data_IF_983890588900
#
_entry.id   IF_983890588900
#
_cell.length_a   1.000
_cell.length_b   1.000
_cell.length_c   1.000
_cell.angle_alpha   90.00
_cell.angle_beta   90.00
_cell.angle_gamma   90.00
#
_symmetry.space_group_name_H-M   'P 1'
#
loop_
_entity.id
_entity.type
_entity.pdbx_description
1 polymer ?
#
# COMPACT_ATOMS: atom_id res chain seq x y z
N UNK A 1 -18.86 8.45 -17.89
CA UNK A 1 -18.12 7.49 -16.92
C UNK A 1 -17.99 7.58 -15.83
N UNK A 2 -17.76 9.05 -15.26
CA UNK A 2 -17.83 9.32 -13.57
C UNK A 2 -19.28 9.17 -13.11
N UNK A 3 -19.99 9.41 -13.54
CA UNK A 3 -21.83 9.60 -12.97
C UNK A 3 -21.97 7.85 -12.94
N UNK A 4 -21.68 7.09 -12.95
CA UNK A 4 -22.10 5.45 -12.69
C UNK A 4 -21.45 4.84 -11.22
N UNK A 5 -19.78 5.61 -11.19
CA UNK A 5 -19.24 4.91 -10.04
C UNK A 5 -19.11 5.87 -9.11
N UNK A 6 -20.07 6.37 -8.46
CA UNK A 6 -20.90 7.01 -7.09
C UNK A 6 -20.34 6.99 -5.97
N UNK A 7 -20.18 7.37 -4.99
CA UNK A 7 -19.47 7.36 -3.63
C UNK A 7 -20.66 6.11 -3.20
N UNK A 8 -22.09 6.23 -3.44
CA UNK A 8 -23.31 5.12 -3.02
C UNK A 8 -22.84 4.31 -3.40
N UNK A 9 -22.53 4.18 -4.32
CA UNK A 9 -22.10 2.50 -5.36
C UNK A 9 -20.75 1.98 -4.93
N UNK A 10 -19.47 2.97 -4.32
CA UNK A 10 -18.36 2.34 -3.93
C UNK A 10 -18.74 1.93 -3.01
N UNK A 11 -19.02 2.46 -1.49
CA UNK A 11 -19.67 2.09 -0.27
C UNK A 11 -20.24 0.83 -0.50
N UNK A 12 -21.49 0.57 -1.10
CA UNK A 12 -22.49 -0.57 -1.18
C UNK A 12 -21.20 -1.90 -1.66
N UNK A 13 -20.13 -1.38 -2.65
CA UNK A 13 -19.34 -2.69 -3.37
C UNK A 13 -18.48 -3.02 -2.13
N UNK A 14 -17.98 -1.71 -1.58
CA UNK A 14 -16.94 -2.14 -0.43
C UNK A 14 -17.39 -2.49 0.53
N UNK A 15 -18.22 -2.63 1.38
CA UNK A 15 -18.88 -3.06 2.15
C UNK A 15 -19.58 -4.55 2.15
N UNK A 16 -20.14 -4.82 1.08
CA UNK A 16 -20.88 -6.26 0.46
C UNK A 16 -19.38 -6.99 0.32
N UNK A 17 -18.12 -6.79 0.08
CA UNK A 17 -16.73 -7.30 -0.23
C UNK A 17 -16.30 -7.85 1.28
N UNK A 18 -16.45 -6.89 1.99
CA UNK A 18 -16.07 -6.97 3.80
C UNK A 18 -16.59 -8.22 4.42
N UNK A 19 -18.14 -8.28 4.30
CA UNK A 19 -18.88 -9.04 4.34
C UNK A 19 -18.85 -10.42 3.84
N UNK A 20 -18.71 -10.41 2.74
CA UNK A 20 -18.24 -11.69 1.92
C UNK A 20 -17.16 -12.40 1.66
N UNK A 21 -16.12 -11.57 2.58
CA UNK A 21 -14.83 -12.32 3.64
C UNK A 21 -15.00 -12.76 4.79
N UNK A 22 -15.99 -12.44 5.18
CA UNK A 22 -16.33 -12.62 6.72
C UNK A 22 -15.80 -11.86 7.50
N UNK A 23 -15.58 -10.78 7.77
CA UNK A 23 -14.95 -9.64 7.99
C UNK A 23 -16.03 -8.26 8.11
N UNK A 24 -15.64 -7.57 9.34
CA UNK A 24 -16.56 -6.64 9.91
C UNK A 24 -15.77 -5.06 10.17
N UNK A 25 -14.71 -4.81 9.65
CA UNK A 25 -14.24 -3.36 9.90
C UNK A 25 -15.43 -2.35 9.17
N UNK A 26 -14.94 -1.37 9.88
CA UNK A 26 -15.65 -0.08 9.51
C UNK A 26 -15.06 0.41 8.27
N UNK A 27 -16.10 0.78 7.26
CA UNK A 27 -15.96 1.50 6.21
C UNK A 27 -15.82 3.08 5.86
N UNK A 28 -15.14 3.97 5.97
CA UNK A 28 -15.21 5.44 5.77
C UNK A 28 -14.64 5.81 4.36
N UNK A 29 -15.90 7.04 4.00
CA UNK A 29 -15.15 7.65 2.93
C UNK A 29 -14.52 9.21 3.27
N UNK A 30 -12.98 8.86 2.46
CA UNK A 30 -12.58 10.36 2.71
C UNK A 30 -12.40 10.90 1.13
N UNK A 31 -11.33 11.91 1.40
CA UNK A 31 -10.35 12.90 0.78
C UNK A 31 -9.38 13.01 0.49
N UNK A 32 -8.74 11.86 1.05
CA UNK A 32 -7.09 12.00 1.34
C UNK A 32 -6.50 11.70 0.46
N UNK A 33 -6.66 11.57 -1.42
CA UNK A 33 -6.00 11.42 -2.12
C UNK A 33 -5.39 9.91 -2.24
N UNK A 34 -5.56 8.46 -2.23
CA UNK A 34 -5.29 7.84 -1.68
C UNK A 34 -6.29 7.00 -1.83
N UNK A 35 -6.17 5.87 -2.84
CA UNK A 35 -7.28 4.89 -3.54
C UNK A 35 -8.33 4.26 -2.23
N UNK A 36 -7.44 3.84 -1.71
CA UNK A 36 -8.25 2.83 -0.25
C UNK A 36 -6.53 2.55 0.42
N UNK A 37 -7.27 2.89 2.07
CA UNK A 37 -6.11 2.41 3.43
C UNK A 37 -6.82 2.05 4.46
N UNK A 38 -6.06 1.32 4.94
CA UNK A 38 -6.05 0.66 6.00
C UNK A 38 -5.29 1.43 7.45
N UNK A 39 -6.70 1.81 8.16
CA UNK A 39 -5.98 2.46 9.59
C UNK A 39 -6.00 1.35 10.47
N UNK A 40 -4.56 1.27 11.11
CA UNK A 40 -4.60 0.24 11.58
C UNK A 40 -4.80 0.85 13.04
N UNK A 41 -5.18 2.21 13.64
CA UNK A 41 -5.37 2.42 15.07
C UNK A 41 -6.79 2.50 15.20
N UNK A 42 -7.59 3.16 14.23
CA UNK A 42 -8.81 3.41 14.36
C UNK A 42 -9.48 2.01 13.64
N UNK A 43 -8.85 1.02 13.20
CA UNK A 43 -9.53 -0.46 12.69
C UNK A 43 -10.50 -0.37 11.84
N UNK A 44 -10.01 0.83 10.73
CA UNK A 44 -10.92 0.80 9.35
C UNK A 44 -10.47 1.12 8.23
N UNK A 45 -11.28 0.57 7.32
CA UNK A 45 -10.82 1.28 5.63
C UNK A 45 -11.68 2.49 5.56
N UNK A 46 -10.94 2.95 4.69
CA UNK A 46 -10.23 4.67 4.45
C UNK A 46 -10.87 4.02 2.50
N UNK A 47 -11.45 4.89 1.99
CA UNK A 47 -11.32 5.21 0.91
C UNK A 47 -11.71 6.51 -0.01
N UNK A 48 -10.97 6.74 -0.88
CA UNK A 48 -11.22 8.13 -2.17
C UNK A 48 -12.05 7.88 -3.01
N UNK A 49 -13.18 8.00 -2.94
CA UNK A 49 -13.99 7.70 -4.31
C UNK A 49 -13.41 8.27 -5.85
N UNK A 50 -13.15 9.30 -6.04
CA UNK A 50 -12.61 9.77 -7.04
C UNK A 50 -10.98 9.45 -7.46
N UNK A 51 -10.10 9.24 -6.05
CA UNK A 51 -8.80 8.88 -6.22
C UNK A 51 -8.82 7.33 -6.93
N UNK A 52 -9.97 6.19 -6.60
CA UNK A 52 -10.02 4.90 -6.63
C UNK A 52 -10.88 4.75 -8.05
N UNK A 53 -11.36 6.06 -8.94
CA UNK A 53 -11.43 5.61 -10.48
C UNK A 53 -10.22 6.20 -11.21
N UNK A 54 -9.58 7.06 -10.40
CA UNK A 54 -8.52 7.80 -11.27
C UNK A 54 -7.23 6.51 -11.49
N UNK A 55 -6.77 5.92 -10.38
CA UNK A 55 -6.14 4.74 -10.06
C UNK A 55 -6.61 3.62 -11.13
N UNK A 56 -8.02 3.68 -10.75
CA UNK A 56 -7.69 2.20 -11.70
C UNK A 56 -7.64 2.69 -13.61
N UNK A 57 -8.06 4.08 -13.62
CA UNK A 57 -7.72 4.20 -14.93
C UNK A 57 -6.29 4.27 -15.55
N UNK A 58 -4.95 4.34 -14.42
CA UNK A 58 -3.89 4.35 -14.59
C UNK A 58 -3.16 3.03 -14.66
N UNK A 59 -4.20 1.89 -14.36
CA UNK A 59 -3.88 0.42 -15.04
C UNK A 59 -3.92 -0.04 -16.36
N UNK A 60 -2.75 -0.23 -16.94
CA UNK A 60 -2.51 -0.96 -18.42
C UNK A 60 -3.39 -2.25 -18.40
N UNK A 61 -4.15 -2.54 -18.62
CA UNK A 61 -5.24 -3.37 -19.13
C UNK A 61 -6.55 -3.36 -18.83
N UNK A 62 -7.13 -4.31 -19.50
CA UNK A 62 -8.70 -4.32 -19.33
C UNK A 62 -9.48 -5.15 -17.83
N UNK A 63 -9.13 -4.08 -16.61
CA UNK A 63 -9.67 -4.84 -15.56
C UNK A 63 -11.07 -4.43 -15.79
N UNK A 64 -11.93 -5.04 -15.49
CA UNK A 64 -13.01 -4.25 -14.59
C UNK A 64 -13.17 -3.96 -13.27
N UNK A 65 -13.82 -2.79 -13.18
CA UNK A 65 -13.77 -1.87 -11.96
C UNK A 65 -14.12 -2.35 -10.64
N UNK A 66 -15.36 -3.35 -11.07
CA UNK A 66 -15.51 -4.11 -9.59
C UNK A 66 -14.74 -5.14 -9.17
N UNK A 67 -13.75 -5.68 -9.86
CA UNK A 67 -13.11 -6.54 -9.85
C UNK A 67 -11.82 -6.17 -9.03
N UNK A 68 -11.02 -4.81 -9.58
CA UNK A 68 -10.27 -3.60 -8.90
C UNK A 68 -10.36 -3.67 -7.67
N UNK A 69 -11.79 -3.02 -7.40
CA UNK A 69 -12.30 -2.16 -5.65
C UNK A 69 -11.86 -3.62 -4.99
N UNK A 70 -12.69 -4.48 -5.12
CA UNK A 70 -12.83 -6.11 -4.76
C UNK A 70 -11.33 -6.35 -4.31
N UNK A 71 -10.06 -6.65 -5.07
CA UNK A 71 -9.22 -6.72 -5.03
C UNK A 71 -8.36 -6.10 -4.17
N UNK A 72 -8.76 -4.20 -4.51
CA UNK A 72 -7.87 -3.53 -2.82
C UNK A 72 -8.56 -3.49 -1.90
N UNK A 73 -9.90 -3.76 -1.53
CA UNK A 73 -10.85 -4.18 -0.16
C UNK A 73 -10.02 -5.12 0.45
N UNK A 74 -9.65 -6.07 -0.64
CA UNK A 74 -9.42 -7.68 0.64
C UNK A 74 -7.63 -7.44 0.86
N UNK A 75 -6.92 -6.41 -0.20
CA UNK A 75 -5.75 -5.89 0.54
C UNK A 75 -5.92 -4.88 1.63
N UNK A 76 -6.67 -3.96 1.79
CA UNK A 76 -6.68 -3.29 2.87
C UNK A 76 -7.65 -4.27 4.17
N UNK A 77 -8.00 -5.45 3.98
CA UNK A 77 -8.57 -6.33 4.65
C UNK A 77 -7.14 -7.46 5.39
N UNK A 78 -6.26 -7.14 4.27
CA UNK A 78 -5.19 -8.14 4.39
C UNK A 78 -3.83 -7.11 5.45
N UNK A 79 -4.02 -6.48 5.69
CA UNK A 79 -3.48 -5.34 6.60
C UNK A 79 -4.11 -5.55 7.94
N UNK A 80 -5.50 -5.32 8.13
CA UNK A 80 -5.91 -5.74 9.24
C UNK A 80 -6.06 -7.06 10.18
N UNK A 81 -5.66 -8.66 9.53
CA UNK A 81 -5.60 -9.47 9.68
C UNK A 81 -3.81 -9.39 10.75
N UNK A 82 -3.17 -8.11 10.00
CA UNK A 82 -1.74 -8.70 10.63
C UNK A 82 -1.46 -7.18 11.46
N UNK A 83 -2.46 -6.64 12.03
CA UNK A 83 -2.79 -5.32 12.85
C UNK A 83 -1.64 -5.32 14.02
N UNK A 84 -1.32 -6.51 14.57
CA UNK A 84 -0.29 -6.61 15.80
C UNK A 84 0.73 -6.39 15.30
N UNK A 85 1.13 -6.60 13.53
CA UNK A 85 2.76 -6.31 13.52
C UNK A 85 3.12 -5.30 13.13
N UNK A 86 1.58 -4.36 12.33
CA UNK A 86 1.71 -3.08 12.55
C UNK A 86 1.83 -1.79 13.65
N UNK A 87 1.50 -2.49 14.54
CA UNK A 87 1.52 -2.08 16.23
C UNK A 87 2.68 -1.65 16.50
N UNK A 88 3.57 -3.20 16.23
CA UNK A 88 4.89 -3.63 16.75
C UNK A 88 5.84 -2.22 16.15
N UNK A 89 5.81 -2.39 14.83
CA UNK A 89 6.48 -1.23 14.68
C UNK A 89 6.31 0.03 14.72
N UNK A 90 5.22 0.20 15.39
CA UNK A 90 4.96 2.10 15.76
C UNK A 90 6.18 2.62 16.03
N UNK A 91 6.82 2.35 16.84
CA UNK A 91 7.82 3.02 17.28
C UNK A 91 9.26 3.68 16.79
N UNK A 92 9.13 2.43 15.70
CA UNK A 92 10.39 2.19 14.56
C UNK A 92 9.97 3.14 13.68
N UNK A 93 9.05 3.41 13.18
CA UNK A 93 8.15 4.33 12.28
C UNK A 93 8.27 5.51 12.41
N UNK A 94 7.95 5.96 13.81
CA UNK A 94 8.27 7.27 14.17
C UNK A 94 9.51 7.92 14.63
N UNK A 95 10.14 6.74 15.05
CA UNK A 95 12.06 6.96 14.88
C UNK A 95 12.33 7.55 13.40
N UNK A 96 11.96 6.83 12.49
CA UNK A 96 12.38 7.39 11.13
C UNK A 96 11.76 8.26 10.52
N UNK A 97 10.22 9.13 10.95
CA UNK A 97 9.61 9.93 10.37
C UNK A 97 10.53 11.48 11.37
N UNK A 98 10.69 10.94 12.80
CA UNK A 98 11.46 11.88 13.17
C UNK A 98 13.04 12.91 12.66
N UNK A 99 13.33 11.54 11.96
CA UNK A 99 14.81 11.48 11.11
C UNK A 99 14.57 12.03 10.15
N UNK A 100 13.75 11.71 9.77
CA UNK A 100 13.12 12.33 8.07
C UNK A 100 12.77 13.72 8.06
N UNK A 101 12.13 14.09 9.38
CA UNK A 101 11.56 15.74 9.18
C UNK A 101 13.23 16.38 9.89
N UNK A 102 13.65 16.16 10.44
CA UNK A 102 15.07 16.47 10.98
C UNK A 102 15.99 17.17 10.26
N UNK A 103 15.95 16.20 9.01
CA UNK A 103 17.19 16.01 7.90
C UNK A 103 16.25 16.82 6.59
N UNK A 104 17.47 17.81 5.77
CA UNK A 104 16.80 18.15 4.57
C UNK A 104 17.07 16.91 3.63
N UNK A 105 16.28 17.03 2.51
CA UNK A 105 15.70 15.92 1.39
C UNK A 105 17.63 15.39 0.81
N UNK A 106 18.21 16.48 0.37
CA UNK A 106 19.79 16.27 0.32
C UNK A 106 20.52 15.43 0.85
N UNK A 107 20.16 15.87 2.64
CA UNK A 107 21.25 15.28 2.99
C UNK A 107 20.68 13.88 3.57
N UNK A 108 19.11 13.16 3.14
CA UNK A 108 19.12 12.35 3.19
C UNK A 108 19.49 11.68 2.13
N UNK A 109 19.43 12.12 1.15
CA UNK A 109 20.45 10.80 -0.11
C UNK A 109 21.89 11.69 -0.66
N UNK A 110 22.43 11.67 0.31
CA UNK A 110 24.36 12.21 0.45
C UNK A 110 24.62 11.22 1.63
N UNK A 111 23.92 11.01 3.20
CA UNK A 111 24.29 10.69 4.00
C UNK A 111 24.30 9.27 3.79
N UNK A 112 25.08 8.75 3.80
CA UNK A 112 25.05 6.58 3.78
C UNK A 112 24.10 6.48 4.79
N UNK A 113 24.42 6.93 6.33
CA UNK A 113 23.59 6.38 7.10
C UNK A 113 22.23 6.61 7.29
N UNK A 114 22.04 7.99 7.02
CA UNK A 114 20.43 8.47 6.92
C UNK A 114 19.73 7.69 5.76
N UNK A 115 20.48 7.83 4.08
CA UNK A 115 19.73 7.07 3.56
C UNK A 115 19.73 4.82 3.91
N UNK A 116 20.46 4.61 4.79
CA UNK A 116 20.31 3.18 5.07
C UNK A 116 18.86 3.19 6.11
N UNK A 117 18.71 4.25 6.11
CA UNK A 117 17.42 4.07 7.15
C UNK A 117 16.45 4.47 6.19
N UNK A 118 16.16 5.11 5.28
CA UNK A 118 15.27 5.24 4.42
C UNK A 118 15.18 3.84 3.51
N UNK A 119 16.68 2.94 3.01
CA UNK A 119 16.24 1.56 3.07
C UNK A 119 15.29 0.72 3.73
N UNK A 120 15.90 1.05 5.13
CA UNK A 120 15.33 0.03 6.12
C UNK A 120 13.55 0.11 6.13
N UNK A 121 13.25 1.51 5.96
CA UNK A 121 11.38 2.10 5.93
C UNK A 121 10.98 1.08 4.60
N UNK A 122 11.75 1.29 3.35
CA UNK A 122 11.43 0.65 2.28
C UNK A 122 11.18 -0.83 2.58
N UNK A 123 12.10 -1.71 3.26
CA UNK A 123 12.11 -2.78 3.34
C UNK A 123 11.16 -3.17 4.22
N UNK A 124 10.98 -2.49 5.06
CA UNK A 124 9.69 -2.84 6.38
C UNK A 124 8.55 -2.28 5.55
N UNK A 125 8.10 -1.38 4.59
CA UNK A 125 6.71 -1.18 3.52
C UNK A 125 6.78 -2.61 2.95
N UNK A 126 7.63 -2.76 1.91
CA UNK A 126 7.46 -4.03 1.43
C UNK A 126 7.02 -5.32 1.74
N UNK A 127 7.63 -5.43 3.05
CA UNK A 127 7.23 -6.44 4.11
C UNK A 127 5.73 -6.48 4.34
N UNK A 128 5.49 -5.34 4.70
CA UNK A 128 3.88 -5.25 5.24
C UNK A 128 2.50 -5.75 3.76
N UNK A 129 3.61 -4.65 3.15
CA UNK A 129 2.53 -4.84 1.64
C UNK A 129 2.07 -6.15 1.30
N UNK A 130 3.68 -7.38 0.89
CA UNK A 130 3.62 -8.45 0.58
C UNK A 130 3.14 -9.22 1.65
N UNK A 131 2.91 -9.16 3.34
CA UNK A 131 1.98 -10.20 4.25
C UNK A 131 0.72 -9.49 3.49
N UNK A 132 -0.05 -8.57 3.21
CA UNK A 132 -1.33 -7.88 3.30
C UNK A 132 -1.78 -8.52 1.96
N UNK A 133 -0.65 -8.58 0.59
CA UNK A 133 -1.30 -9.38 -0.21
C UNK A 133 -1.46 -10.89 -0.28
N UNK A 134 -0.19 -11.61 0.44
CA UNK A 134 -0.84 -12.95 1.40
C UNK A 134 -1.84 -13.09 1.93
N UNK A 135 -2.35 -12.28 2.70
CA UNK A 135 -3.68 -12.54 3.32
C UNK A 135 -4.97 -12.65 2.42
N UNK A 136 -4.91 -11.10 1.71
CA UNK A 136 -5.94 -10.80 0.63
C UNK A 136 -6.04 -12.28 -0.46
N UNK A 137 -5.15 -12.79 -0.65
CA UNK A 137 -5.49 -14.09 -1.27
C UNK A 137 -5.91 -15.14 -0.70
N UNK A 138 -5.47 -15.43 0.55
CA UNK A 138 -6.05 -16.47 1.12
C UNK A 138 -7.55 -15.92 1.54
N UNK A 139 -7.85 -14.85 1.72
CA UNK A 139 -9.35 -14.19 1.57
C UNK A 139 -10.37 -14.40 0.22
N UNK A 140 -9.56 -14.24 -1.10
CA UNK A 140 -9.86 -14.77 -2.18
C UNK A 140 -9.99 -16.04 -2.32
N UNK A 141 -9.53 -16.60 -2.31
CA UNK A 141 -9.23 -18.36 -2.16
C UNK A 141 -10.54 -18.61 -1.53
N UNK A 142 -11.20 -17.96 -0.16
CA UNK A 142 -12.26 -18.30 0.29
C UNK A 142 -13.55 -18.09 -0.07
N UNK A 143 -13.36 -16.60 -0.61
CA UNK A 143 -14.44 -16.06 -1.21
C UNK A 143 -14.94 -15.76 -3.05
N UNK A 144 -13.79 -16.68 -3.14
CA UNK A 144 -14.32 -16.54 -5.09
C UNK A 144 -14.69 -15.27 -5.93
N UNK A 145 -14.02 -14.03 -5.24
CA UNK A 145 -15.00 -12.60 -5.74
C UNK A 145 -14.23 -12.08 -6.49
N UNK A 146 -12.91 -12.42 -6.98
CA UNK A 146 -12.35 -12.06 -8.11
C UNK A 146 -10.98 -13.87 -8.76
N UNK A 147 -11.13 -13.42 -9.96
CA UNK A 147 -10.47 -14.43 -10.51
C UNK A 147 -8.93 -14.33 -10.22
N UNK A 148 -8.34 -15.53 -10.02
CA UNK A 148 -6.86 -15.39 -10.22
C UNK A 148 -5.68 -14.72 -11.36
N UNK A 149 -6.38 -14.65 -12.30
CA UNK A 149 -5.30 -13.83 -13.37
C UNK A 149 -5.50 -12.40 -12.76
N UNK A 150 -6.79 -11.83 -12.74
CA UNK A 150 -7.10 -10.33 -12.66
C UNK A 150 -6.53 -9.85 -10.81
N UNK A 151 -6.30 -10.92 -10.02
CA UNK A 151 -6.00 -10.45 -8.88
C UNK A 151 -4.72 -10.16 -9.10
N UNK A 152 -4.01 -11.17 -9.65
CA UNK A 152 -2.27 -11.25 -9.36
C UNK A 152 -1.55 -10.05 -10.23
N UNK A 153 -2.58 -9.90 -11.56
CA UNK A 153 -2.35 -8.26 -12.25
C UNK A 153 -2.34 -7.42 -11.24
N UNK A 154 -3.47 -6.64 -10.55
CA UNK A 154 -3.39 -5.77 -9.86
C UNK A 154 -2.54 -5.90 -8.27
N UNK A 155 -2.37 -7.46 -7.79
CA UNK A 155 -1.18 -6.89 -6.82
C UNK A 155 -0.08 -6.69 -7.15
N UNK A 156 0.39 -7.05 -8.72
CA UNK A 156 1.90 -6.95 -9.55
C UNK A 156 1.75 -5.50 -9.75
N UNK A 157 0.59 -5.11 -10.27
CA UNK A 157 0.80 -3.30 -10.69
C UNK A 157 1.05 -2.64 -9.32
N UNK A 158 0.03 -2.78 -8.06
CA UNK A 158 0.28 -2.40 -6.70
C UNK A 158 1.86 -2.28 -6.03
N UNK A 159 2.30 -3.59 -6.11
CA UNK A 159 3.83 -3.75 -5.39
C UNK A 159 5.14 -3.39 -6.12
N UNK A 160 4.52 -3.09 -7.77
CA UNK A 160 5.68 -2.62 -7.83
C UNK A 160 6.05 -0.88 -7.94
N UNK A 161 5.23 -0.24 -7.21
CA UNK A 161 5.56 0.93 -7.14
C UNK A 161 6.84 0.74 -5.93
N UNK A 162 6.08 0.11 -4.78
CA UNK A 162 7.35 -0.14 -3.64
C UNK A 162 8.63 -0.34 -4.18
N UNK A 163 8.79 -1.33 -5.47
CA UNK A 163 9.59 -1.89 -5.69
C UNK A 163 10.70 -0.99 -6.65
N UNK A 164 9.81 -0.18 -7.05
CA UNK A 164 11.13 0.66 -8.07
C UNK A 164 11.23 1.77 -7.51
N UNK A 165 10.71 2.49 -6.04
CA UNK A 165 11.17 3.28 -5.61
C UNK A 165 12.46 2.48 -4.51
N UNK A 166 11.99 1.46 -3.91
CA UNK A 166 13.57 0.45 -3.45
C UNK A 166 14.69 0.54 -4.42
N UNK A 167 14.52 0.19 -5.22
CA UNK A 167 15.35 -0.41 -6.28
C UNK A 167 16.32 1.04 -6.68
N UNK A 168 15.69 2.70 -6.84
CA UNK A 168 15.91 3.93 -7.24
C UNK A 168 17.07 4.20 -5.92
N UNK A 169 16.58 4.17 -4.76
CA UNK A 169 16.93 4.65 -3.81
C UNK A 169 18.36 3.73 -3.26
N UNK A 170 18.13 2.36 -3.68
CA UNK A 170 19.28 1.57 -3.37
C UNK A 170 20.43 1.77 -4.44
N UNK A 171 20.06 1.90 -6.06
CA UNK A 171 21.22 2.53 -6.98
C UNK A 171 21.58 3.76 -5.89
N UNK A 172 20.90 4.96 -5.81
CA UNK A 172 22.00 5.62 -5.06
C UNK A 172 22.62 5.54 -3.67
N UNK A 173 22.27 4.41 -2.76
CA UNK A 173 23.05 4.36 -1.55
C UNK A 173 24.33 3.66 -2.08
N UNK A 174 24.32 2.89 -3.38
CA UNK A 174 25.58 2.22 -3.56
C UNK A 174 26.31 3.13 -4.49
N UNK A 175 26.28 4.04 -4.72
CA UNK A 175 26.49 5.34 -5.49
C UNK A 175 27.52 6.22 -4.10
N UNK A 176 26.87 6.47 -3.27
CA UNK A 176 27.14 7.25 -2.00
C UNK A 176 28.54 6.48 -1.40
N UNK A 177 28.22 5.13 -1.24
CA UNK A 177 29.26 4.05 -0.34
C UNK A 177 30.00 3.82 -1.45
N UNK A 178 30.35 4.27 -2.51
CA UNK A 178 31.38 4.21 -3.27
C UNK A 178 32.07 5.30 -3.61
N UNK A 179 31.48 6.50 -3.36
CA UNK A 179 32.30 7.60 -3.29
C UNK A 179 32.86 7.57 -1.91
N UNK A 180 32.05 7.38 -0.73
CA UNK A 180 32.49 7.32 0.82
C UNK A 180 34.43 7.12 0.95
N UNK A 181 33.95 5.33 0.07
CA UNK A 181 35.30 4.41 0.05
C UNK A 181 36.27 5.31 -1.08
N UNK A 182 36.18 5.95 -1.53
CA UNK A 182 36.84 6.31 -2.65
C UNK A 182 37.87 7.76 -2.13
N UNK A 183 37.24 8.13 -1.04
CA UNK A 183 37.60 9.40 -0.02
C UNK A 183 38.26 9.25 0.94
N UNK A 184 38.60 7.98 0.81
CA UNK A 184 39.51 7.53 2.51
C UNK A 184 40.79 7.02 1.70
#
# INVERSE_FOLDING_TARGET
MQDYYNDEYLYQLITSTIQAVGMDNELKQDESGINMTYNFISNCVGFDAKRLVEAWMEIEGFIPFEQYVRTLTMHELGHSIDREALQQSLDRTLEIMEIKESNSEIMLYTNEHLLSIILEEHEMNITFEETAWGNAKQLNEKAKLVDEVTFEMIKNHSLATYKNLYEEDLSIYRRVKEKSLQSV
#
